data_IF_513697608119
#
_entry.id   IF_513697608119
#
_cell.length_a   1.000
_cell.length_b   1.000
_cell.length_c   1.000
_cell.angle_alpha   90.00
_cell.angle_beta   90.00
_cell.angle_gamma   90.00
#
_symmetry.space_group_name_H-M   'P 1'
#
loop_
_entity.id
_entity.type
_entity.pdbx_description
1 polymer ?
#
# COMPACT_ATOMS: atom_id res chain seq x y z
N UNK A 1 -23.83 15.17 -3.67
CA UNK A 1 -23.75 13.84 -4.40
C UNK A 1 -24.19 12.70 -4.18
N UNK A 2 -24.64 11.77 -3.37
CA UNK A 2 -23.93 10.30 -3.05
C UNK A 2 -23.63 9.63 -4.39
N UNK A 3 -21.90 9.82 -4.28
CA UNK A 3 -21.55 8.75 -5.49
C UNK A 3 -22.35 7.15 -5.00
N UNK A 4 -22.60 6.54 -5.94
CA UNK A 4 -23.09 5.11 -6.07
C UNK A 4 -21.75 4.76 -5.80
N UNK A 5 -21.56 4.12 -4.40
CA UNK A 5 -20.25 3.24 -3.86
C UNK A 5 -20.59 1.92 -4.70
N UNK A 6 -19.73 1.18 -5.18
CA UNK A 6 -19.80 -0.40 -5.93
C UNK A 6 -19.24 -1.41 -4.90
N UNK A 7 -19.34 -2.10 -4.79
CA UNK A 7 -18.40 -3.33 -4.16
C UNK A 7 -17.67 -3.55 -5.47
N UNK A 8 -16.10 -3.61 -5.20
CA UNK A 8 -15.43 -3.51 -5.93
C UNK A 8 -14.45 -4.70 -5.37
N UNK A 9 -13.45 -5.67 -6.19
CA UNK A 9 -12.93 -6.29 -5.37
C UNK A 9 -11.20 -5.99 -5.65
N UNK A 10 -10.05 -6.23 -4.68
CA UNK A 10 -8.86 -5.90 -4.78
C UNK A 10 -8.14 -5.72 -5.94
N UNK A 11 -8.45 -7.02 -7.01
CA UNK A 11 -8.39 -7.85 -8.23
C UNK A 11 -9.06 -6.11 -9.45
N UNK A 12 -10.23 -6.18 -9.33
CA UNK A 12 -11.06 -5.03 -10.04
C UNK A 12 -10.58 -3.59 -9.67
N UNK A 13 -10.52 -3.50 -8.78
CA UNK A 13 -9.51 -2.17 -8.35
C UNK A 13 -8.05 -1.75 -8.60
N UNK A 14 -7.75 -2.52 -8.80
CA UNK A 14 -5.99 -3.07 -9.13
C UNK A 14 -5.72 -2.50 -10.33
N UNK A 15 -7.29 -3.25 -11.32
CA UNK A 15 -7.04 -3.20 -12.85
C UNK A 15 -7.28 -1.99 -13.54
N UNK A 16 -8.18 -0.88 -12.68
CA UNK A 16 -8.59 0.81 -13.32
C UNK A 16 -7.68 0.91 -12.96
N UNK A 17 -6.96 1.26 -11.93
CA UNK A 17 -5.81 1.76 -11.40
C UNK A 17 -4.42 1.78 -12.27
N UNK A 18 -4.04 0.77 -12.43
CA UNK A 18 -3.31 0.27 -13.80
C UNK A 18 -3.29 1.24 -14.69
N UNK A 19 -4.41 1.02 -15.49
CA UNK A 19 -5.06 1.31 -17.04
C UNK A 19 -4.65 3.15 -16.60
N UNK A 20 -5.22 3.68 -15.39
CA UNK A 20 -5.27 5.35 -15.35
C UNK A 20 -3.96 5.57 -15.08
N UNK A 21 -3.14 4.98 -14.56
CA UNK A 21 -1.50 4.68 -14.42
C UNK A 21 -0.82 5.14 -15.85
N UNK A 22 -1.40 4.13 -16.56
CA UNK A 22 -0.37 4.02 -17.99
C UNK A 22 -0.87 4.92 -18.81
N UNK A 23 -2.32 5.19 -18.84
CA UNK A 23 -3.12 6.41 -19.56
C UNK A 23 -2.50 7.77 -18.97
N UNK A 24 -2.38 8.21 -17.61
CA UNK A 24 -1.74 9.33 -17.02
C UNK A 24 -0.04 9.72 -17.79
N UNK A 25 0.69 8.55 -17.64
CA UNK A 25 2.12 8.61 -18.19
C UNK A 25 2.08 8.61 -19.69
N UNK A 26 1.00 8.38 -20.41
CA UNK A 26 1.39 8.81 -22.08
C UNK A 26 0.55 9.37 -22.59
N UNK A 27 0.08 10.70 -21.28
CA UNK A 27 -0.82 12.04 -21.22
C UNK A 27 0.12 12.88 -21.24
N UNK A 28 0.89 13.06 -20.06
CA UNK A 28 1.63 13.89 -19.35
C UNK A 28 3.16 13.98 -20.72
N UNK A 29 3.91 13.01 -20.44
CA UNK A 29 5.18 13.77 -21.04
C UNK A 29 5.82 12.19 -21.01
N UNK A 30 7.19 12.10 -22.19
CA UNK A 30 7.59 10.87 -22.51
C UNK A 30 8.96 10.75 -21.62
N UNK A 31 9.51 12.06 -20.88
CA UNK A 31 10.30 11.85 -19.78
C UNK A 31 9.49 10.70 -18.40
N UNK A 32 8.67 10.40 -18.82
CA UNK A 32 8.05 9.23 -17.56
C UNK A 32 7.95 8.02 -17.86
N UNK A 33 8.17 7.94 -18.82
CA UNK A 33 8.83 6.72 -19.90
C UNK A 33 10.16 5.71 -18.75
N UNK A 34 10.71 6.43 -17.95
CA UNK A 34 11.66 5.46 -17.47
C UNK A 34 11.25 5.09 -16.00
N UNK A 35 10.09 5.81 -15.70
CA UNK A 35 9.74 5.43 -14.58
C UNK A 35 8.61 4.57 -14.58
N UNK A 36 7.38 4.74 -16.06
CA UNK A 36 6.54 3.73 -16.39
C UNK A 36 6.73 2.35 -15.34
N UNK A 37 7.25 1.46 -15.52
CA UNK A 37 7.24 0.16 -15.13
C UNK A 37 6.90 0.14 -13.76
N UNK A 38 7.98 0.78 -12.81
CA UNK A 38 8.26 1.26 -11.00
C UNK A 38 6.35 1.75 -10.93
N UNK A 39 5.85 2.63 -11.55
CA UNK A 39 4.93 3.15 -11.40
C UNK A 39 3.86 2.33 -11.80
N UNK A 40 3.51 1.27 -12.84
CA UNK A 40 2.71 0.60 -12.60
C UNK A 40 2.78 -0.76 -11.56
N UNK A 41 4.34 -1.20 -11.28
CA UNK A 41 4.27 -2.35 -9.89
C UNK A 41 3.40 -1.29 -9.07
N UNK A 42 3.84 -0.08 -8.49
CA UNK A 42 3.36 0.50 -7.25
C UNK A 42 1.87 0.83 -7.23
N UNK A 43 1.40 0.72 -8.71
CA UNK A 43 -0.30 0.90 -8.94
C UNK A 43 -0.78 -0.57 -8.40
N UNK A 44 0.14 -1.83 -8.99
CA UNK A 44 -0.53 -3.59 -9.02
C UNK A 44 -0.65 -3.69 -7.81
N UNK A 45 0.70 -2.57 -6.50
CA UNK A 45 0.61 -3.27 -4.88
C UNK A 45 -0.08 -2.22 -4.56
N UNK A 46 -0.74 -1.66 -4.77
CA UNK A 46 -1.17 -0.04 -3.64
C UNK A 46 -2.38 -0.56 -2.71
N UNK A 47 -3.11 -1.30 -2.79
CA UNK A 47 -4.33 -1.80 -2.32
C UNK A 47 -4.28 -3.51 -1.45
N UNK A 48 -2.77 -4.07 -2.30
CA UNK A 48 -2.42 -5.46 -1.51
C UNK A 48 -2.91 -5.31 0.20
N UNK A 49 -2.22 -4.76 0.58
CA UNK A 49 -2.73 -4.56 2.11
C UNK A 49 -3.99 -4.52 2.43
N UNK A 50 -4.76 -4.30 2.33
CA UNK A 50 -6.64 -4.47 1.87
C UNK A 50 -6.82 -5.94 2.17
N UNK A 51 -6.01 -6.82 1.49
CA UNK A 51 -6.23 -8.44 1.84
C UNK A 51 -6.03 -8.62 3.56
N UNK A 52 -5.36 -7.60 4.46
CA UNK A 52 -4.98 -8.30 5.28
C UNK A 52 -6.52 -8.27 6.65
N UNK A 53 -6.81 -9.33 7.59
CA UNK A 53 -7.39 -9.51 8.37
C UNK A 53 -8.39 -8.13 8.91
N UNK A 54 -7.26 -7.30 9.37
CA UNK A 54 -8.13 -6.02 9.89
C UNK A 54 -8.95 -5.29 9.33
N UNK A 55 -8.72 -4.96 8.06
CA UNK A 55 -9.16 -4.32 6.85
C UNK A 55 -10.98 -4.96 6.63
N UNK A 56 -10.40 -6.77 6.03
CA UNK A 56 -11.66 -7.73 5.69
C UNK A 56 -12.66 -7.82 6.85
N UNK A 57 -12.20 -8.27 8.15
CA UNK A 57 -12.92 -8.12 9.46
C UNK A 57 -14.01 -6.79 9.45
N UNK A 58 -13.32 -5.37 8.75
CA UNK A 58 -14.14 -4.27 8.75
C UNK A 58 -15.04 -4.19 7.45
N UNK A 59 -14.99 -5.29 7.02
CA UNK A 59 -16.16 -5.30 5.80
C UNK A 59 -17.65 -5.84 6.04
N UNK A 60 -18.14 -4.61 5.89
CA UNK A 60 -20.09 -5.13 6.34
C UNK A 60 -20.23 -6.55 5.78
N UNK A 61 -20.85 -7.27 6.95
CA UNK A 61 -21.55 -8.61 6.68
C UNK A 61 -22.36 -9.40 5.42
N UNK A 62 -22.96 -8.16 4.52
CA UNK A 62 -24.06 -8.22 3.65
C UNK A 62 -23.03 -8.00 2.24
N UNK A 63 -21.86 -8.25 2.44
CA UNK A 63 -20.86 -8.39 1.38
C UNK A 63 -21.94 -9.59 0.44
N UNK A 64 -21.53 -9.48 -0.90
CA UNK A 64 -22.87 -10.87 -1.42
C UNK A 64 -21.85 -11.36 -2.13
N UNK A 65 -20.89 -11.79 -1.99
CA UNK A 65 -19.85 -12.67 -3.12
C UNK A 65 -18.55 -13.26 -1.77
N UNK A 66 -19.33 -14.45 -1.30
CA UNK A 66 -18.74 -15.66 -0.76
C UNK A 66 -16.67 -15.54 -1.29
N UNK A 67 -15.83 -15.71 -0.77
CA UNK A 67 -14.51 -15.52 -1.28
C UNK A 67 -14.10 -14.53 -1.41
N UNK A 68 -14.27 -13.58 -2.13
CA UNK A 68 -13.93 -12.24 -2.91
C UNK A 68 -13.46 -11.22 -1.65
N UNK A 69 -12.10 -10.74 -1.71
CA UNK A 69 -11.15 -9.49 -1.33
C UNK A 69 -11.45 -8.44 -1.86
N UNK A 70 -12.16 -7.87 -0.76
CA UNK A 70 -12.79 -6.51 -0.93
C UNK A 70 -11.40 -4.96 -1.02
N UNK A 71 -11.87 -3.90 -2.06
CA UNK A 71 -11.02 -3.19 -2.11
C UNK A 71 -11.85 -2.49 -1.99
N UNK A 72 -13.15 -2.03 -1.83
CA UNK A 72 -14.38 -0.95 -1.57
C UNK A 72 -15.62 -2.05 -0.93
N UNK A 73 -16.14 -1.26 -0.21
CA UNK A 73 -17.41 -1.57 0.28
C UNK A 73 -18.69 -0.57 -0.38
N UNK A 74 -20.06 -0.87 -0.01
CA UNK A 74 -21.11 0.02 -0.66
C UNK A 74 -21.51 0.60 0.98
N UNK A 75 -21.85 0.33 1.54
CA UNK A 75 -21.48 1.17 3.01
C UNK A 75 -20.05 1.32 3.80
N UNK A 76 -20.27 2.38 4.66
CA UNK A 76 -19.01 1.99 5.80
C UNK A 76 -18.51 1.48 6.21
N UNK A 77 -17.15 1.12 6.34
CA UNK A 77 -16.68 0.22 6.22
C UNK A 77 -16.59 0.15 8.34
N UNK A 78 -17.05 -0.67 9.37
CA UNK A 78 -17.02 -1.32 10.48
C UNK A 78 -15.60 -0.64 11.19
N UNK A 79 -15.93 -0.38 12.50
CA UNK A 79 -14.57 0.14 13.23
C UNK A 79 -13.35 -1.12 13.43
N UNK A 80 -12.45 -0.41 12.70
CA UNK A 80 -11.51 -2.06 13.12
C UNK A 80 -11.06 -2.03 14.56
N UNK A 81 -10.55 -3.41 14.68
CA UNK A 81 -10.57 -4.00 15.49
C UNK A 81 -8.75 -3.33 16.21
N UNK A 82 -8.18 -3.00 15.43
CA UNK A 82 -7.19 -2.12 15.74
C UNK A 82 -6.91 -0.64 15.08
N UNK A 83 -6.54 0.38 15.63
CA UNK A 83 -6.94 1.36 15.67
C UNK A 83 -5.66 2.07 14.76
N UNK A 84 -5.66 2.87 13.76
CA UNK A 84 -4.72 3.54 13.12
C UNK A 84 -4.00 2.57 12.25
N UNK A 85 -4.80 1.34 11.89
CA UNK A 85 -4.76 0.46 10.93
C UNK A 85 -4.66 0.95 9.31
N UNK A 86 -3.17 1.23 8.56
CA UNK A 86 -2.85 1.37 7.96
C UNK A 86 -2.54 0.43 6.34
N UNK A 87 -3.09 0.24 5.54
CA UNK A 87 -3.13 -1.12 4.48
C UNK A 87 -2.21 -0.65 3.74
N UNK A 88 -1.98 0.96 3.64
CA UNK A 88 -0.89 1.46 2.60
C UNK A 88 0.67 1.05 3.06
N UNK A 89 0.45 1.01 4.40
CA UNK A 89 1.90 0.01 5.07
C UNK A 89 1.54 -1.24 4.65
N UNK A 90 0.84 -1.66 4.94
CA UNK A 90 0.54 -3.72 4.77
C UNK A 90 1.50 -3.97 3.39
N UNK A 91 0.74 -2.79 2.57
CA UNK A 91 1.31 -2.88 0.85
C UNK A 91 2.52 -3.26 0.97
N UNK A 92 3.58 -2.07 1.58
CA UNK A 92 4.90 -2.14 0.85
C UNK A 92 5.64 -2.48 2.06
N UNK A 93 5.27 -3.27 2.79
CA UNK A 93 6.19 -4.23 3.74
C UNK A 93 5.91 -5.87 2.50
N UNK A 94 4.74 -6.01 2.39
CA UNK A 94 4.63 -7.17 1.91
C UNK A 94 5.51 -6.97 0.26
N UNK A 95 5.30 -5.64 -0.08
CA UNK A 95 6.39 -5.42 -1.71
C UNK A 95 7.72 -5.66 -1.34
N UNK A 96 8.29 -4.97 -0.30
CA UNK A 96 9.50 -5.14 0.06
C UNK A 96 10.08 -6.54 0.22
N UNK A 97 9.10 -7.90 0.77
CA UNK A 97 9.44 -8.87 1.33
C UNK A 97 9.73 -9.75 0.09
N UNK A 98 8.97 -9.21 -1.19
CA UNK A 98 9.02 -9.53 -2.83
C UNK A 98 10.21 -8.85 -3.50
N UNK A 99 10.93 -8.78 -2.75
CA UNK A 99 12.55 -8.03 -3.27
C UNK A 99 11.86 -6.82 -3.88
N UNK A 100 11.22 -6.38 -4.48
CA UNK A 100 10.99 -5.00 -5.16
C UNK A 100 11.62 -3.60 -4.78
N UNK A 101 11.55 -2.64 -5.60
CA UNK A 101 12.03 -1.67 -5.29
C UNK A 101 11.68 -0.49 -4.40
N UNK A 102 13.05 -0.06 -3.72
CA UNK A 102 12.52 1.56 -2.70
C UNK A 102 11.49 2.39 -3.38
N UNK A 103 11.68 2.77 -4.46
CA UNK A 103 10.77 3.49 -5.37
C UNK A 103 9.34 2.98 -5.17
N UNK A 104 9.09 1.72 -5.54
CA UNK A 104 7.82 1.60 -5.70
C UNK A 104 7.08 1.48 -4.14
N UNK A 105 7.91 0.46 -3.28
CA UNK A 105 7.72 0.56 -2.27
C UNK A 105 7.37 2.07 -1.18
N UNK A 106 8.29 2.91 -1.70
CA UNK A 106 7.76 4.70 -1.38
C UNK A 106 6.29 4.61 -2.16
N UNK A 107 6.23 4.93 -3.15
CA UNK A 107 5.04 5.13 -4.03
C UNK A 107 3.51 4.59 -3.28
N UNK A 108 3.60 3.06 -2.92
CA UNK A 108 2.78 2.12 -2.08
C UNK A 108 2.35 2.86 -0.64
N UNK A 109 3.79 3.13 0.06
CA UNK A 109 3.37 3.49 1.41
C UNK A 109 3.07 5.03 1.40
N UNK A 110 2.91 5.76 0.04
CA UNK A 110 2.70 7.37 0.47
C UNK A 110 1.17 7.59 -0.44
N UNK A 111 0.63 6.87 -1.39
CA UNK A 111 -0.27 6.77 -1.72
C UNK A 111 -1.69 7.43 -0.94
N UNK A 112 -1.76 7.63 0.23
CA UNK A 112 -2.23 8.16 1.53
C UNK A 112 -2.22 9.51 1.91
N UNK A 113 -0.39 9.40 1.33
CA UNK A 113 0.08 10.96 2.10
C UNK A 113 0.71 10.77 3.47
N UNK A 114 0.69 9.34 3.88
CA UNK A 114 0.55 9.16 5.60
C UNK A 114 1.69 7.88 6.00
N UNK A 115 2.95 7.76 5.41
CA UNK A 115 3.65 6.88 5.38
C UNK A 115 4.52 7.81 4.26
N UNK A 116 5.11 8.23 4.64
CA UNK A 116 6.60 8.42 3.40
C UNK A 116 7.99 8.37 4.30
N UNK A 117 8.70 9.14 5.15
CA UNK A 117 9.80 9.04 5.70
C UNK A 117 10.24 8.08 7.08
N UNK A 118 8.82 7.55 7.83
CA UNK A 118 9.33 7.09 8.98
C UNK A 118 7.57 6.22 9.20
N UNK A 119 8.36 4.80 9.49
CA UNK A 119 7.62 4.27 10.19
C UNK A 119 7.81 4.39 11.94
N UNK A 120 6.63 4.59 12.55
CA UNK A 120 6.42 4.94 13.91
C UNK A 120 5.15 4.41 14.51
N UNK A 121 5.11 4.11 16.01
CA UNK A 121 3.54 3.38 16.86
C UNK A 121 3.36 5.25 16.85
N UNK A 122 2.24 5.58 16.94
CA UNK A 122 1.52 6.59 17.14
C UNK A 122 1.01 6.80 18.96
N UNK A 123 0.82 7.71 19.19
CA UNK A 123 0.64 8.37 20.46
C UNK A 123 -1.00 6.91 20.60
N UNK A 124 -0.68 6.39 22.01
CA UNK A 124 -2.00 5.95 22.24
C UNK A 124 -1.91 4.45 21.45
N UNK A 125 -1.55 4.13 20.63
CA UNK A 125 -1.66 3.21 19.33
C UNK A 125 -1.34 1.73 20.43
N UNK A 126 -2.46 0.86 20.32
CA UNK A 126 -2.60 -0.06 21.03
C UNK A 126 -1.07 -1.04 20.40
N UNK A 127 -0.59 -1.76 21.97
CA UNK A 127 0.78 -2.61 22.06
C UNK A 127 -0.14 -3.94 22.11
N UNK A 128 1.08 -4.96 21.09
CA UNK A 128 0.47 -6.16 21.29
C UNK A 128 0.55 -6.57 22.72
N UNK A 129 -0.50 -7.51 23.39
CA UNK A 129 -0.97 -7.97 24.46
C UNK A 129 -0.55 -8.98 24.91
N UNK A 130 0.58 -9.74 24.08
CA UNK A 130 0.89 -11.15 24.39
C UNK A 130 2.59 -11.35 24.59
N UNK A 131 2.92 -9.88 23.61
CA UNK A 131 4.19 -9.48 23.88
C UNK A 131 4.38 -8.16 23.58
N UNK A 132 4.85 -7.23 24.73
CA UNK A 132 5.21 -5.95 24.69
C UNK A 132 6.48 -5.58 24.32
N UNK A 133 7.30 -6.57 23.55
CA UNK A 133 8.40 -5.94 22.78
C UNK A 133 8.58 -5.94 21.21
N UNK A 134 7.19 -6.90 21.03
CA UNK A 134 6.80 -7.05 19.60
C UNK A 134 6.59 -5.67 19.14
N UNK A 135 7.42 -5.14 17.66
CA UNK A 135 7.23 -4.05 17.14
C UNK A 135 5.81 -3.74 16.62
N UNK A 136 5.56 -2.66 16.27
CA UNK A 136 3.98 -2.23 16.11
C UNK A 136 3.97 -0.93 15.49
N UNK A 137 3.98 -1.04 14.56
CA UNK A 137 3.42 0.78 13.78
C UNK A 137 2.11 0.93 13.01
N UNK A 138 1.22 1.82 13.43
CA UNK A 138 0.16 2.72 12.26
C UNK A 138 -0.77 1.02 12.03
N UNK A 139 -1.21 0.38 13.05
CA UNK A 139 -2.23 -0.90 13.80
C UNK A 139 -1.47 -2.25 12.87
N UNK A 140 -0.43 -2.61 12.28
CA UNK A 140 0.28 -3.43 11.72
C UNK A 140 1.23 -3.55 13.05
N UNK A 141 1.34 -4.95 13.29
CA UNK A 141 2.11 -5.62 14.32
C UNK A 141 3.32 -7.13 13.48
N UNK A 142 4.40 -6.68 14.11
CA UNK A 142 5.54 -8.23 13.58
C UNK A 142 4.92 -8.97 13.18
N UNK A 143 5.71 -9.55 12.12
CA UNK A 143 4.80 -10.74 12.01
C UNK A 143 3.07 -11.20 11.95
N UNK A 144 2.42 -9.45 11.01
CA UNK A 144 1.53 -9.78 10.78
C UNK A 144 1.26 -10.70 9.37
N UNK A 145 0.06 -11.57 9.41
CA UNK A 145 0.06 -12.04 7.69
C UNK A 145 -0.61 -11.55 6.71
N UNK A 146 0.04 -11.37 5.52
CA UNK A 146 -1.18 -10.65 4.70
C UNK A 146 -1.45 -12.59 3.69
N UNK A 147 -2.47 -12.37 3.70
CA UNK A 147 -3.03 -13.45 2.88
C UNK A 147 -2.71 -13.94 1.51
N UNK A 148 -2.68 -14.96 0.61
CA UNK A 148 -2.53 -14.78 -0.88
C UNK A 148 -3.74 -13.83 -1.44
N UNK A 149 -3.38 -13.12 -2.66
CA UNK A 149 -3.57 -11.48 -2.79
C UNK A 149 -4.12 -11.75 -4.48
N UNK A 150 -5.12 -11.85 -4.84
CA UNK A 150 -4.94 -11.20 -6.30
C UNK A 150 -4.84 -9.97 -6.64
N UNK A 151 -4.34 -9.53 -7.32
CA UNK A 151 -3.73 -8.43 -7.87
C UNK A 151 -4.19 -8.31 -9.29
N UNK A 152 -5.26 -8.96 -9.64
CA UNK A 152 -5.47 -8.61 -11.24
C UNK A 152 -4.53 -8.75 -12.47
N UNK A 153 -5.13 -9.20 -13.46
CA UNK A 153 -4.50 -9.95 -14.68
C UNK A 153 -3.71 -11.17 -14.62
N UNK A 154 -4.02 -11.81 -14.11
CA UNK A 154 -2.70 -13.34 -13.63
C UNK A 154 -1.72 -13.06 -13.05
N UNK A 155 -1.77 -12.05 -11.58
CA UNK A 155 -1.23 -11.50 -10.92
C UNK A 155 -1.26 -11.50 -9.67
N UNK A 156 -0.77 -12.87 -9.07
CA UNK A 156 -0.91 -13.12 -7.22
C UNK A 156 0.33 -13.16 -6.48
N UNK A 157 -0.04 -12.49 -5.30
CA UNK A 157 1.11 -12.26 -4.25
C UNK A 157 0.41 -13.27 -3.56
N UNK A 158 1.90 -14.40 -3.17
CA UNK A 158 1.51 -15.30 -2.17
C UNK A 158 1.61 -15.13 -0.96
N UNK A 159 0.78 -15.95 0.17
CA UNK A 159 0.78 -15.37 1.60
C UNK A 159 2.25 -14.67 1.93
N UNK A 160 2.42 -13.67 3.00
CA UNK A 160 3.47 -12.56 3.22
C UNK A 160 3.55 -12.61 4.36
N UNK A 161 4.59 -12.88 5.01
CA UNK A 161 4.68 -12.51 6.64
C UNK A 161 5.40 -10.91 6.74
N UNK A 162 4.48 -10.17 6.96
CA UNK A 162 4.70 -8.55 7.32
C UNK A 162 6.06 -8.27 8.08
N UNK A 163 7.35 -7.59 7.83
CA UNK A 163 8.41 -7.69 9.32
C UNK A 163 8.32 -5.75 8.98
N UNK A 164 8.05 -5.40 10.09
CA UNK A 164 8.74 -4.13 11.00
C UNK A 164 10.15 -4.18 10.93
N UNK A 165 10.78 -4.99 10.48
CA UNK A 165 12.52 -4.63 10.87
C UNK A 165 12.87 -3.07 10.64
N UNK A 166 12.53 -2.97 9.54
CA UNK A 166 12.40 -1.79 8.38
C UNK A 166 12.21 -0.24 9.43
N UNK A 167 11.47 -0.72 10.72
CA UNK A 167 11.27 0.11 11.59
C UNK A 167 12.58 0.91 12.28
N UNK A 168 13.50 0.04 12.74
CA UNK A 168 14.60 0.28 13.26
C UNK A 168 15.42 1.30 12.61
N UNK A 169 16.35 1.50 13.37
CA UNK A 169 17.41 2.78 13.02
C UNK A 169 18.54 1.89 12.41
N UNK A 170 19.20 1.88 11.49
CA UNK A 170 20.68 1.29 10.62
C UNK A 170 20.02 0.19 9.67
N UNK A 171 20.58 -1.31 9.56
CA UNK A 171 20.21 -1.98 9.06
C UNK A 171 20.31 -3.36 9.57
N UNK A 172 18.81 -4.14 9.03
CA UNK A 172 18.66 -5.51 9.57
C UNK A 172 19.94 -6.53 8.77
N UNK A 173 19.70 -7.52 9.43
CA UNK A 173 20.91 -8.18 8.78
C UNK A 173 20.47 -9.09 7.72
N UNK A 174 19.15 -9.13 7.57
CA UNK A 174 17.96 -10.00 6.97
C UNK A 174 17.15 -9.28 5.84
N UNK A 175 16.76 -8.14 5.99
CA UNK A 175 16.04 -7.28 5.15
C UNK A 175 16.45 -6.06 4.90
N UNK A 176 18.04 -5.64 5.64
CA UNK A 176 19.10 -4.33 4.75
C UNK A 176 18.63 -2.98 5.81
N UNK A 177 19.04 -2.35 4.86
CA UNK A 177 18.76 -0.98 5.39
C UNK A 177 17.16 -0.60 5.88
N UNK A 178 16.96 0.14 6.93
CA UNK A 178 16.03 0.74 7.63
C UNK A 178 15.00 1.41 6.24
N UNK A 179 13.71 1.61 6.85
CA UNK A 179 12.72 2.22 5.90
C UNK A 179 13.24 3.86 5.55
N UNK A 180 13.91 4.89 7.25
CA UNK A 180 14.37 6.27 6.68
C UNK A 180 15.43 5.77 5.81
N UNK A 181 16.38 5.27 5.97
CA UNK A 181 17.49 5.22 5.35
C UNK A 181 17.28 5.10 3.67
N UNK A 182 16.55 3.77 3.58
CA UNK A 182 15.67 3.93 1.91
C UNK A 182 15.36 5.28 1.16
N UNK A 183 14.19 5.98 2.30
CA UNK A 183 13.64 6.74 1.74
C UNK A 183 14.62 8.44 1.82
N UNK A 184 15.56 8.41 2.25
CA UNK A 184 16.08 9.55 2.68
C UNK A 184 17.19 9.06 1.10
N UNK A 185 17.88 7.92 1.19
CA UNK A 185 18.73 7.72 -0.08
C UNK A 185 17.46 8.35 -1.46
N UNK A 186 16.50 7.84 -1.91
CA UNK A 186 15.27 8.32 -2.93
C UNK A 186 15.33 9.95 -2.93
N UNK A 187 14.92 10.22 -1.69
CA UNK A 187 15.35 12.23 -1.51
C UNK A 187 16.63 12.57 -1.54
N UNK A 188 17.29 12.04 -1.38
CA UNK A 188 18.84 12.94 -1.62
C UNK A 188 19.35 12.38 -2.98
N UNK A 189 18.50 11.32 -4.02
CA UNK A 189 19.11 10.78 -5.30
C UNK A 189 18.89 12.01 -6.01
N UNK A 190 19.96 12.21 -6.97
CA UNK A 190 20.09 12.99 -8.31
C UNK A 190 19.09 12.92 -9.30
N UNK A 191 18.41 11.27 -9.00
CA UNK A 191 17.49 10.48 -10.13
C UNK A 191 15.98 11.64 -9.53
N UNK A 192 15.96 11.17 -8.52
CA UNK A 192 14.51 11.51 -7.61
C UNK A 192 14.32 12.40 -7.13
N UNK A 193 15.09 13.22 -6.21
CA UNK A 193 15.12 14.48 -5.25
C UNK A 193 13.87 14.50 -4.44
N UNK A 194 13.48 15.61 -3.78
CA UNK A 194 12.14 16.12 -3.68
C UNK A 194 11.06 16.19 -4.33
N UNK A 195 11.60 16.85 -5.54
CA UNK A 195 10.46 16.93 -6.72
C UNK A 195 9.68 15.80 -7.64
N UNK A 196 10.97 15.03 -8.28
CA UNK A 196 10.01 13.58 -8.98
C UNK A 196 9.51 12.86 -7.90
N UNK A 197 9.59 12.87 -6.94
CA UNK A 197 8.88 11.71 -5.78
C UNK A 197 7.80 12.20 -5.49
N UNK A 198 7.62 13.86 -5.01
CA UNK A 198 6.16 14.48 -5.32
C UNK A 198 5.57 13.80 -6.30
N UNK A 199 6.04 13.93 -7.34
CA UNK A 199 5.33 14.17 -9.20
C UNK A 199 5.11 12.79 -9.04
N UNK A 200 5.69 11.56 -9.06
CA UNK A 200 5.00 10.42 -9.02
C UNK A 200 4.55 9.55 -8.17
N UNK A 201 4.56 10.22 -6.27
CA UNK A 201 3.38 10.17 -5.69
C UNK A 201 1.97 10.88 -6.03
N UNK A 202 1.95 11.94 -6.57
CA UNK A 202 0.56 12.81 -6.92
C UNK A 202 0.37 11.54 -8.46
N UNK A 203 0.81 10.78 -9.34
CA UNK A 203 0.64 10.12 -10.09
C UNK A 203 -0.10 8.84 -9.77
N UNK A 204 0.52 8.38 -8.77
CA UNK A 204 -0.74 6.94 -8.07
C UNK A 204 -1.93 7.52 -7.66
N UNK A 205 -1.62 8.94 -6.78
CA UNK A 205 -2.63 9.15 -6.53
C UNK A 205 -4.26 9.79 -7.12
N UNK A 206 -3.49 10.35 -8.00
CA UNK A 206 -4.46 10.61 -8.76
C UNK A 206 -5.41 9.31 -9.98
N UNK A 207 -4.88 8.55 -10.14
CA UNK A 207 -5.07 7.21 -10.55
C UNK A 207 -6.13 6.79 -9.53
N UNK A 208 -5.42 6.22 -8.72
CA UNK A 208 -6.52 5.70 -7.70
C UNK A 208 -7.58 6.19 -7.57
N UNK A 209 -7.67 7.84 -7.22
CA UNK A 209 -8.93 8.45 -7.75
C UNK A 209 -9.84 8.31 -8.75
N UNK A 210 -9.26 8.60 -9.85
CA UNK A 210 -10.08 8.34 -11.23
C UNK A 210 -10.29 7.15 -11.21
N UNK A 211 -9.97 5.65 -11.03
CA UNK A 211 -10.16 4.46 -10.59
C UNK A 211 -11.49 4.16 -10.05
N UNK A 212 -11.46 5.48 -9.01
CA UNK A 212 -12.48 5.20 -7.69
C UNK A 212 -13.57 5.72 -8.19
N UNK A 213 -13.68 6.94 -9.39
CA UNK A 213 -14.76 7.43 -9.39
C UNK A 213 -15.79 6.78 -10.13
N UNK A 214 -15.81 5.73 -10.73
CA UNK A 214 -16.48 5.01 -11.67
C UNK A 214 -16.75 5.82 -12.79
N UNK A 215 -16.95 5.14 -13.98
CA UNK A 215 -17.96 5.45 -14.88
C UNK A 215 -18.86 6.37 -15.01
#
# INVERSE_FOLDING_TARGET
>A
MAESRQWTTIADHTRKVVDEVDKLVRSLSPDLDPWQPVLLAAARWHDAGKAHSIFQNAVPADSTHEGAIWAKTLRPMERYERPHFRHELASALAMLAHGECDLAAYLVASHHGKVRLSIRSLPHEARPPDDPQRRFARGIWEGDVLPEVDLGDGVSVPQTTLSLSYMELGEDPQAGPSWLARMVALRDSEEFGPFRLALLEALIRIADWRASEGP
#
